data_IF_746348949338
#
_entry.id   IF_746348949338
#
_cell.length_a   1.000
_cell.length_b   1.000
_cell.length_c   1.000
_cell.angle_alpha   90.00
_cell.angle_beta   90.00
_cell.angle_gamma   90.00
#
_symmetry.space_group_name_H-M   'P 1'
#
loop_
_entity.id
_entity.type
_entity.pdbx_description
1 polymer ?
#
# COMPACT_ATOMS: atom_id res chain seq x y z
N UNK A 1 -13.90 13.55 23.23
CA UNK A 1 -14.71 13.83 23.76
C UNK A 1 -16.17 13.53 23.11
N UNK A 2 -16.37 13.21 22.05
CA UNK A 2 -17.20 12.23 21.03
C UNK A 2 -17.62 10.43 21.20
N UNK A 3 -16.39 10.12 21.25
CA UNK A 3 -16.03 8.86 21.99
C UNK A 3 -15.89 8.21 22.73
N UNK A 4 -15.99 9.37 24.30
CA UNK A 4 -15.04 9.17 25.38
C UNK A 4 -16.12 7.67 25.62
N UNK A 5 -15.68 6.53 26.13
CA UNK A 5 -16.71 5.51 27.40
C UNK A 5 -17.69 4.79 25.94
N UNK A 6 -17.64 5.27 25.40
CA UNK A 6 -18.76 5.08 24.43
C UNK A 6 -18.60 3.34 23.38
N UNK A 7 -17.34 2.80 23.63
CA UNK A 7 -16.93 1.56 23.34
C UNK A 7 -16.60 0.45 24.08
N UNK A 8 -17.66 0.96 25.52
CA UNK A 8 -17.58 -0.07 26.04
C UNK A 8 -18.40 -1.43 26.15
N UNK A 9 -18.62 -2.59 26.34
CA UNK A 9 -19.16 -4.32 26.05
C UNK A 9 -19.39 -4.61 27.93
N UNK A 10 -20.45 -4.73 27.29
CA UNK A 10 -20.75 -5.78 28.50
C UNK A 10 -20.74 -7.79 28.53
N UNK A 11 -20.26 -8.44 28.96
CA UNK A 11 -20.22 -9.61 28.97
C UNK A 11 -21.68 -10.49 29.26
N UNK A 12 -22.48 -9.74 30.31
CA UNK A 12 -23.43 -10.17 30.05
C UNK A 12 -25.06 -9.82 29.33
N UNK A 13 -25.75 -10.17 29.15
CA UNK A 13 -27.30 -10.20 28.43
C UNK A 13 -28.84 -9.32 29.20
N UNK A 14 -28.87 -9.05 28.78
CA UNK A 14 -30.42 -8.66 29.78
C UNK A 14 -31.45 -9.68 29.47
N UNK A 15 -32.74 -10.15 29.93
CA UNK A 15 -32.95 -10.96 29.69
C UNK A 15 -33.69 -11.53 28.64
N UNK A 16 -33.92 -10.57 27.85
CA UNK A 16 -34.28 -10.91 26.14
C UNK A 16 -32.85 -10.46 25.39
N UNK A 17 -31.73 -10.90 25.80
CA UNK A 17 -30.49 -10.86 25.22
C UNK A 17 -30.39 -9.38 24.35
N UNK A 18 -31.10 -8.03 25.01
CA UNK A 18 -30.36 -6.43 24.94
C UNK A 18 -29.11 -6.63 25.35
N UNK A 19 -28.41 -5.40 25.08
CA UNK A 19 -27.35 -4.52 25.34
C UNK A 19 -27.91 -4.27 26.54
N UNK A 20 -26.64 -4.50 27.65
CA UNK A 20 -27.13 -3.96 29.11
C UNK A 20 -26.26 -2.16 29.01
N UNK A 21 -26.40 -1.29 29.77
CA UNK A 21 -25.80 -0.23 30.33
C UNK A 21 -24.48 -0.80 31.40
N UNK A 22 -23.74 0.02 31.88
CA UNK A 22 -22.18 -0.41 32.33
C UNK A 22 -23.16 -0.89 33.64
N UNK A 23 -23.65 0.02 34.34
CA UNK A 23 -24.39 -0.37 35.33
C UNK A 23 -25.66 -1.36 35.93
N UNK A 24 -25.88 -1.75 34.46
CA UNK A 24 -27.26 -3.03 34.89
C UNK A 24 -26.18 -3.91 34.46
N UNK A 25 -24.97 -3.61 33.66
CA UNK A 25 -24.36 -5.02 33.37
C UNK A 25 -23.70 -5.70 35.01
N UNK A 26 -23.04 -4.34 35.85
CA UNK A 26 -22.28 -4.71 36.72
C UNK A 26 -23.23 -5.40 37.82
N UNK A 27 -24.50 -4.97 37.66
CA UNK A 27 -25.74 -5.18 38.89
C UNK A 27 -26.03 -6.94 38.35
N UNK A 28 -25.96 -7.54 36.74
CA UNK A 28 -25.89 -8.63 36.74
C UNK A 28 -24.88 -9.94 36.60
N UNK A 29 -23.70 -9.46 37.88
CA UNK A 29 -22.59 -10.03 37.84
C UNK A 29 -21.73 -9.85 36.34
N UNK A 30 -22.09 -9.16 34.93
CA UNK A 30 -21.21 -9.29 34.33
C UNK A 30 -20.17 -7.95 34.13
N UNK A 31 -19.14 -7.88 33.43
CA UNK A 31 -17.82 -7.03 33.14
C UNK A 31 -18.08 -6.51 32.16
N UNK A 32 -17.89 -5.32 32.57
CA UNK A 32 -17.62 -3.89 31.76
C UNK A 32 -16.38 -3.60 30.87
N UNK A 33 -15.88 -4.01 29.75
CA UNK A 33 -14.71 -3.74 29.06
C UNK A 33 -15.07 -3.30 27.43
N UNK A 34 -13.71 -2.56 27.00
CA UNK A 34 -13.33 -2.03 25.65
C UNK A 34 -13.05 -3.33 25.26
N UNK A 35 -13.51 -2.91 23.88
CA UNK A 35 -12.70 -3.89 22.66
C UNK A 35 -11.12 -4.05 22.67
N UNK A 36 -10.69 -4.76 21.82
CA UNK A 36 -9.22 -5.08 21.92
C UNK A 36 -8.64 -4.01 20.74
N UNK A 37 -9.70 -3.62 19.66
CA UNK A 37 -9.17 -2.67 18.66
C UNK A 37 -8.90 -1.75 19.32
N UNK A 38 -8.82 -0.77 20.09
CA UNK A 38 -8.63 0.20 20.67
C UNK A 38 -10.05 1.01 21.38
N UNK A 39 -10.32 2.47 21.83
CA UNK A 39 -10.71 3.31 22.04
C UNK A 39 -10.35 4.47 22.16
N UNK A 40 -12.00 5.54 22.62
CA UNK A 40 -11.23 6.91 22.91
C UNK A 40 -11.07 7.03 24.65
N UNK A 41 -10.85 6.81 25.37
CA UNK A 41 -11.56 7.35 26.66
C UNK A 41 -10.13 7.39 27.36
N UNK A 42 -8.69 7.32 26.84
CA UNK A 42 -7.60 8.06 27.02
C UNK A 42 -6.64 8.69 26.03
N UNK A 43 -5.50 9.60 26.33
CA UNK A 43 -5.32 9.97 25.06
C UNK A 43 -4.34 8.85 24.41
N UNK A 44 -3.19 7.90 25.15
CA UNK A 44 -2.42 7.27 24.35
C UNK A 44 -3.08 6.27 23.97
N UNK A 45 -4.40 5.60 23.91
CA UNK A 45 -5.24 4.61 23.59
C UNK A 45 -6.01 5.28 22.32
N UNK A 46 -6.52 6.95 22.44
CA UNK A 46 -7.17 7.27 21.41
C UNK A 46 -5.83 7.60 19.88
N UNK A 47 -4.57 7.77 20.30
CA UNK A 47 -3.76 8.03 19.84
C UNK A 47 -3.11 6.43 19.01
N UNK A 48 -2.90 5.57 19.57
CA UNK A 48 -3.29 4.12 18.70
C UNK A 48 -3.89 3.76 17.98
N UNK A 49 -5.34 4.02 18.42
CA UNK A 49 -6.53 3.51 17.39
C UNK A 49 -6.32 4.92 15.97
N UNK A 50 -6.50 6.20 16.60
CA UNK A 50 -5.77 6.54 14.98
C UNK A 50 -5.05 6.58 14.64
N UNK A 51 -3.56 6.10 15.11
CA UNK A 51 -2.24 5.85 14.02
C UNK A 51 -2.87 4.36 12.95
N UNK A 52 -3.54 3.78 13.66
CA UNK A 52 -3.88 2.51 12.75
C UNK A 52 -5.04 2.70 11.84
N UNK A 53 -5.87 3.22 11.85
CA UNK A 53 -6.67 4.08 11.18
C UNK A 53 -5.61 4.89 10.36
N UNK A 54 -4.78 5.68 10.53
CA UNK A 54 -4.01 5.82 9.67
C UNK A 54 -3.08 5.09 8.52
N UNK A 55 -2.70 4.08 8.87
CA UNK A 55 -1.74 3.11 8.15
C UNK A 55 -3.40 2.26 7.54
N UNK A 56 -4.21 2.85 7.54
CA UNK A 56 -5.50 2.20 6.28
C UNK A 56 -5.69 0.58 7.39
N UNK A 57 -5.07 0.13 8.03
CA UNK A 57 -5.31 -1.09 8.82
C UNK A 57 -6.49 -1.01 10.06
N UNK A 58 -6.94 -1.98 10.09
CA UNK A 58 -8.77 -2.12 10.86
C UNK A 58 -9.81 -0.99 10.83
N UNK A 59 -9.18 -0.29 10.13
CA UNK A 59 -10.39 1.17 10.06
C UNK A 59 -11.79 0.95 9.70
N UNK A 60 -11.77 -0.33 9.20
CA UNK A 60 -13.51 -0.88 9.30
C UNK A 60 -13.84 -1.33 10.49
N UNK A 61 -13.24 -1.97 11.42
CA UNK A 61 -13.53 -2.34 12.55
C UNK A 61 -13.85 -1.06 13.62
N UNK A 62 -12.52 -0.29 13.63
CA UNK A 62 -13.28 0.89 14.13
C UNK A 62 -14.14 2.08 13.67
N UNK A 63 -14.67 1.56 12.34
CA UNK A 63 -15.87 2.34 11.88
C UNK A 63 -17.51 1.81 12.34
N UNK A 64 -17.06 0.81 12.32
CA UNK A 64 -18.40 -0.17 13.22
C UNK A 64 -18.46 0.12 14.77
N UNK A 65 -17.50 0.08 15.18
CA UNK A 65 -17.54 0.95 16.76
C UNK A 65 -17.72 2.29 16.76
N UNK A 66 -17.67 2.87 16.23
CA UNK A 66 -18.16 4.62 16.27
C UNK A 66 -19.39 4.86 15.35
N UNK A 67 -20.00 3.61 14.71
CA UNK A 67 -21.63 3.80 14.37
C UNK A 67 -22.47 3.24 15.17
N UNK A 68 -22.47 2.37 15.87
CA UNK A 68 -22.84 1.07 16.81
C UNK A 68 -22.51 2.19 18.40
N UNK A 69 -21.90 2.90 18.68
CA UNK A 69 -21.87 3.74 19.53
C UNK A 69 -23.18 4.99 19.54
N UNK A 70 -23.74 4.88 21.32
CA UNK A 70 -24.92 5.42 21.48
C UNK A 70 -24.67 6.12 22.18
N UNK A 71 -23.89 6.31 23.34
CA UNK A 71 -23.42 7.33 24.10
C UNK A 71 -22.57 6.99 25.54
N UNK A 72 -21.98 7.70 26.07
CA UNK A 72 -20.82 7.32 27.10
C UNK A 72 -21.42 6.04 28.27
N UNK A 73 -20.63 5.21 28.35
CA UNK A 73 -21.31 3.70 29.25
C UNK A 73 -22.46 3.16 28.88
N UNK A 74 -22.88 3.35 27.82
CA UNK A 74 -24.03 2.79 27.66
C UNK A 74 -23.73 1.57 26.67
N UNK A 75 -24.85 0.71 26.35
CA UNK A 75 -25.12 -0.37 25.39
C UNK A 75 -25.14 -0.04 24.21
N UNK A 76 -23.84 -0.60 23.21
CA UNK A 76 -23.86 -0.59 21.29
C UNK A 76 -25.18 -0.54 21.16
N UNK A 77 -25.90 0.76 19.92
CA UNK A 77 -27.02 0.39 19.68
C UNK A 77 -27.09 0.20 18.39
N UNK A 78 -26.86 -0.68 16.73
CA UNK A 78 -26.61 -1.02 15.47
C UNK A 78 -27.03 0.68 15.20
N UNK A 79 -25.95 1.06 14.24
CA UNK A 79 -25.85 2.57 13.79
C UNK A 79 -26.61 3.30 14.19
N UNK A 80 -26.34 3.98 15.56
CA UNK A 80 -26.97 4.66 16.41
C UNK A 80 -26.24 6.07 15.76
N UNK A 81 -25.04 5.79 15.89
CA UNK A 81 -24.22 7.38 15.06
C UNK A 81 -23.41 7.29 14.36
N UNK A 82 -24.22 6.46 12.60
CA UNK A 82 -23.35 6.01 11.55
C UNK A 82 -23.27 7.27 10.90
N UNK A 83 -23.92 8.79 10.96
CA UNK A 83 -23.61 9.90 9.84
C UNK A 83 -22.26 10.44 10.67
N UNK A 84 -21.91 10.83 11.94
CA UNK A 84 -20.97 11.16 12.62
C UNK A 84 -19.63 9.88 12.20
N UNK A 85 -19.76 8.90 12.85
CA UNK A 85 -19.10 7.54 12.30
C UNK A 85 -18.41 7.99 11.11
N UNK A 86 -19.20 7.93 9.99
CA UNK A 86 -18.78 8.26 8.60
C UNK A 86 -18.06 9.40 7.96
N UNK A 87 -18.66 10.23 8.71
CA UNK A 87 -17.77 11.85 8.14
C UNK A 87 -16.69 12.04 9.01
N UNK A 88 -16.13 11.60 10.26
CA UNK A 88 -15.24 10.98 11.07
C UNK A 88 -14.08 10.44 10.51
N UNK A 89 -14.21 9.05 10.27
CA UNK A 89 -13.30 8.27 9.46
C UNK A 89 -13.00 8.98 7.63
N UNK A 90 -13.97 9.32 7.25
CA UNK A 90 -13.37 10.08 6.08
C UNK A 90 -12.65 11.21 6.07
N UNK A 91 -12.96 12.02 7.36
CA UNK A 91 -12.23 12.90 7.30
C UNK A 91 -11.36 12.85 8.36
N UNK A 92 -11.28 11.88 8.43
CA UNK A 92 -9.58 10.89 8.98
C UNK A 92 -8.27 10.63 8.50
N UNK A 93 -9.48 9.48 7.65
CA UNK A 93 -8.47 9.00 6.57
C UNK A 93 -7.51 9.89 5.72
N UNK A 94 -8.74 11.05 4.82
CA UNK A 94 -7.96 11.59 4.15
C UNK A 94 -7.33 12.85 4.63
N UNK A 95 -7.32 13.66 5.67
CA UNK A 95 -6.54 14.20 6.48
C UNK A 95 -5.07 13.66 6.78
N UNK A 96 -5.42 12.69 7.75
CA UNK A 96 -4.55 11.87 8.26
C UNK A 96 -3.44 11.14 7.35
N UNK A 97 -3.86 10.05 6.51
CA UNK A 97 -3.55 9.63 5.63
C UNK A 97 -2.58 10.39 4.38
N UNK A 98 -3.00 11.76 3.98
CA UNK A 98 -2.87 12.66 2.90
C UNK A 98 -1.84 13.11 3.25
N UNK A 99 -2.12 14.16 4.38
CA UNK A 99 -1.50 14.90 4.81
C UNK A 99 0.19 14.40 5.27
N UNK A 100 -0.08 13.70 6.34
CA UNK A 100 1.47 13.19 7.34
C UNK A 100 2.02 12.24 6.37
N UNK A 101 1.24 11.07 5.39
CA UNK A 101 2.44 9.91 4.55
C UNK A 101 2.84 11.12 3.69
N UNK A 102 1.91 12.25 2.87
CA UNK A 102 2.83 13.14 1.57
C UNK A 102 3.89 13.81 2.69
N UNK A 103 3.81 14.80 3.27
CA UNK A 103 5.16 15.51 4.54
C UNK A 103 6.26 14.11 4.32
N UNK A 104 5.63 12.89 5.18
CA UNK A 104 7.06 12.21 5.36
C UNK A 104 7.84 11.81 4.35
N UNK A 105 6.78 11.59 3.08
CA UNK A 105 7.53 11.14 2.04
C UNK A 105 8.64 12.11 1.21
N UNK A 106 8.23 13.57 1.48
CA UNK A 106 8.49 14.82 1.07
C UNK A 106 9.58 15.01 1.84
N UNK A 107 9.98 14.89 2.95
CA UNK A 107 10.96 15.09 3.85
C UNK A 107 12.27 13.93 4.07
N UNK A 108 11.77 13.05 3.29
CA UNK A 108 12.39 12.07 2.76
C UNK A 108 12.94 12.17 1.29
N UNK A 109 12.48 12.59 0.68
CA UNK A 109 12.68 12.80 -0.61
C UNK A 109 13.66 13.95 -0.63
N UNK A 110 13.82 15.15 -0.27
CA UNK A 110 14.57 16.36 0.26
C UNK A 110 15.79 15.97 0.64
N UNK A 111 15.82 14.76 1.80
CA UNK A 111 16.95 14.45 2.46
C UNK A 111 17.89 13.90 1.26
N UNK A 112 17.10 12.75 1.18
CA UNK A 112 17.75 12.07 -0.44
C UNK A 112 18.00 13.08 -1.19
N UNK A 113 17.17 13.73 -1.89
CA UNK A 113 18.29 14.95 -3.04
C UNK A 113 19.35 15.26 -2.53
N UNK A 114 19.39 15.94 -0.81
CA UNK A 114 20.28 16.24 -0.19
C UNK A 114 21.75 15.29 -0.36
N UNK A 115 21.44 14.55 0.13
CA UNK A 115 22.65 13.06 0.65
C UNK A 115 22.93 13.06 -1.34
N UNK A 116 22.11 12.99 -2.07
CA UNK A 116 22.76 12.46 -3.39
C UNK A 116 23.36 13.88 -3.85
N UNK A 117 23.24 15.19 -3.78
CA UNK A 117 24.02 16.32 -4.10
C UNK A 117 25.09 15.85 -3.48
N UNK A 118 25.04 15.73 -2.30
CA UNK A 118 26.41 15.67 -1.50
C UNK A 118 27.91 14.90 -2.42
N UNK A 119 27.23 13.71 -2.57
CA UNK A 119 28.12 12.32 -3.32
C UNK A 119 28.01 12.66 -4.56
N UNK A 120 27.96 13.99 -5.63
CA UNK A 120 27.87 14.20 -6.76
C UNK A 120 27.04 13.05 -8.03
N UNK A 121 26.14 12.70 -7.10
CA UNK A 121 24.94 12.04 -7.39
C UNK A 121 25.16 10.22 -7.51
N UNK A 122 26.60 9.88 -6.83
CA UNK A 122 26.85 8.57 -6.29
C UNK A 122 26.03 7.55 -5.65
N UNK A 123 24.92 8.18 -5.31
CA UNK A 123 24.15 7.09 -4.10
C UNK A 123 25.02 6.30 -3.13
N UNK A 124 24.17 5.25 -2.38
CA UNK A 124 25.07 4.49 -1.85
C UNK A 124 25.49 3.50 -2.07
N UNK A 125 26.15 3.67 -3.60
CA UNK A 125 27.14 2.68 -4.38
C UNK A 125 28.51 2.58 -3.97
N UNK A 126 29.00 1.26 -3.64
CA UNK A 126 30.11 1.32 -3.35
C UNK A 126 31.04 1.42 -4.39
N UNK A 127 32.10 1.73 -4.56
CA UNK A 127 33.42 2.12 -5.62
C UNK A 127 33.39 0.62 -7.12
N UNK A 128 33.50 -0.30 -6.73
CA UNK A 128 33.10 -1.53 -7.65
C UNK A 128 31.52 -1.69 -8.27
N UNK A 129 30.53 -1.38 -7.30
CA UNK A 129 29.31 -0.78 -7.92
C UNK A 129 28.86 0.09 -9.34
N UNK A 130 29.83 1.53 -8.64
CA UNK A 130 29.68 2.49 -9.79
C UNK A 130 30.63 2.31 -10.84
N UNK A 131 31.69 2.10 -10.58
CA UNK A 131 32.59 1.51 -11.83
C UNK A 131 31.65 0.29 -12.74
N UNK A 132 30.54 -0.73 -12.34
CA UNK A 132 30.13 -1.41 -13.12
C UNK A 132 28.89 -0.22 -13.67
N UNK A 133 28.16 0.24 -12.95
CA UNK A 133 26.85 0.78 -13.80
C UNK A 133 27.49 1.92 -14.53
N UNK A 134 28.55 2.30 -14.45
CA UNK A 134 29.70 3.23 -15.89
C UNK A 134 29.58 2.14 -17.14
N UNK A 135 30.00 1.16 -16.73
CA UNK A 135 30.41 0.07 -17.50
C UNK A 135 29.21 -0.10 -18.17
N UNK A 136 27.95 -0.38 -17.67
CA UNK A 136 27.04 -0.90 -18.61
C UNK A 136 26.52 0.67 -19.24
N UNK A 137 26.23 1.28 -18.17
CA UNK A 137 25.60 2.70 -19.52
C UNK A 137 26.54 2.73 -20.32
N UNK A 138 27.59 2.20 -20.63
CA UNK A 138 28.41 3.01 -22.15
C UNK A 138 27.59 1.85 -22.87
N UNK A 139 27.88 0.25 -22.63
CA UNK A 139 27.83 -0.75 -23.12
C UNK A 139 25.95 -0.84 -23.49
N UNK A 140 25.56 -0.58 -22.82
CA UNK A 140 23.79 0.13 -23.40
C UNK A 140 24.41 0.95 -24.58
N UNK A 141 24.38 2.27 -24.64
CA UNK A 141 24.19 3.04 -25.37
C UNK A 141 25.22 2.86 -26.81
N UNK A 142 26.43 2.08 -26.14
CA UNK A 142 26.86 1.37 -27.24
C UNK A 142 26.09 0.59 -28.23
N UNK A 143 25.53 1.20 -29.94
CA UNK A 143 24.95 0.29 -30.23
C UNK A 143 26.05 -0.96 -31.32
N UNK A 144 25.73 -1.60 -30.33
CA UNK A 144 27.10 -2.99 -31.27
C UNK A 144 26.21 -3.08 -32.84
N UNK A 145 26.14 -2.89 -33.41
CA UNK A 145 25.86 -3.24 -34.68
C UNK A 145 26.52 -4.25 -35.81
N UNK A 146 27.14 -5.04 -34.93
CA UNK A 146 28.16 -5.92 -35.76
C UNK A 146 27.14 -7.13 -36.80
N UNK A 147 26.65 -6.78 -37.56
CA UNK A 147 25.92 -7.31 -38.59
C UNK A 147 26.55 -8.32 -39.28
N UNK A 148 26.43 -9.63 -39.60
CA UNK A 148 27.20 -10.82 -40.07
C UNK A 148 27.60 -10.72 -41.09
N UNK A 149 29.00 -10.75 -42.14
CA UNK A 149 28.74 -10.63 -43.61
C UNK A 149 28.71 -11.54 -44.12
N UNK A 150 27.72 -11.03 -45.32
CA UNK A 150 27.09 -11.42 -46.23
C UNK A 150 28.09 -12.38 -47.14
N UNK A 151 27.75 -14.22 -47.01
CA UNK A 151 28.47 -15.53 -47.40
C UNK A 151 28.97 -14.98 -48.95
N UNK A 152 29.88 -15.98 -49.16
CA UNK A 152 30.30 -15.70 -50.69
C UNK A 152 29.25 -16.21 -52.01
N UNK A 153 29.22 -15.52 -51.98
CA UNK A 153 28.48 -15.77 -53.84
C UNK A 153 28.19 -17.46 -54.52
N UNK A 154 29.18 -17.86 -54.05
CA UNK A 154 29.41 -19.37 -54.61
C UNK A 154 28.29 -20.12 -54.22
N UNK A 155 28.42 -19.88 -52.90
CA UNK A 155 27.50 -20.40 -52.10
C UNK A 155 25.88 -20.04 -51.81
N UNK A 156 25.18 -20.34 -53.13
CA UNK A 156 23.44 -19.82 -53.56
C UNK A 156 22.53 -20.06 -52.15
N UNK A 157 22.62 -21.29 -51.77
CA UNK A 157 21.61 -21.28 -50.37
C UNK A 157 21.90 -20.53 -49.44
N UNK A 158 23.23 -20.31 -49.26
CA UNK A 158 23.54 -19.45 -47.69
C UNK A 158 23.23 -18.15 -48.17
N UNK A 159 23.23 -17.60 -49.22
CA UNK A 159 22.93 -16.22 -49.44
C UNK A 159 21.57 -15.83 -49.61
N UNK A 160 20.86 -16.52 -50.29
CA UNK A 160 18.72 -16.97 -49.54
C UNK A 160 19.03 -17.18 -48.59
N UNK A 161 19.49 -18.02 -47.52
CA UNK A 161 19.12 -17.70 -46.17
C UNK A 161 19.22 -16.25 -45.64
N UNK A 162 20.40 -16.57 -45.65
CA UNK A 162 20.80 -14.92 -44.75
C UNK A 162 20.35 -13.67 -45.60
N UNK A 163 20.08 -13.40 -46.66
CA UNK A 163 18.66 -12.62 -47.10
C UNK A 163 17.39 -12.46 -46.43
N UNK A 164 17.31 -14.12 -46.30
CA UNK A 164 15.92 -14.25 -45.87
C UNK A 164 15.93 -13.69 -44.28
N UNK A 165 16.59 -14.27 -43.36
CA UNK A 165 16.62 -14.11 -41.85
C UNK A 165 17.04 -13.00 -41.83
N UNK A 166 18.15 -11.68 -42.66
CA UNK A 166 18.04 -10.47 -42.27
C UNK A 166 17.17 -9.40 -42.69
N UNK A 167 16.01 -9.96 -43.42
CA UNK A 167 15.07 -8.89 -43.52
C UNK A 167 14.36 -8.24 -42.34
N UNK A 168 13.92 -7.80 -42.60
CA UNK A 168 12.98 -6.48 -41.25
C UNK A 168 11.65 -6.85 -40.94
N UNK A 169 11.31 -7.76 -42.27
CA UNK A 169 9.78 -8.82 -42.15
C UNK A 169 10.01 -10.00 -41.33
N UNK A 170 11.33 -10.61 -41.32
CA UNK A 170 11.74 -11.55 -40.26
C UNK A 170 11.69 -11.54 -38.96
N UNK A 171 11.70 -10.13 -37.84
CA UNK A 171 11.91 -9.95 -36.88
C UNK A 171 10.23 -9.42 -36.73
N UNK A 172 9.60 -9.04 -37.22
CA UNK A 172 8.61 -9.17 -36.84
C UNK A 172 7.10 -10.21 -37.03
N UNK A 173 8.19 -10.99 -38.00
CA UNK A 173 7.14 -12.34 -37.99
C UNK A 173 7.65 -13.36 -36.61
N UNK A 174 9.02 -13.32 -36.22
CA UNK A 174 9.24 -13.84 -34.88
C UNK A 174 8.74 -13.01 -33.81
N UNK A 175 8.52 -12.05 -33.88
CA UNK A 175 7.81 -11.23 -32.74
C UNK A 175 6.36 -11.50 -32.69
N UNK A 176 5.86 -11.16 -33.38
CA UNK A 176 4.43 -11.76 -33.63
C UNK A 176 4.14 -13.07 -32.97
N UNK A 177 4.69 -14.71 -33.37
CA UNK A 177 4.85 -15.83 -33.16
C UNK A 177 4.91 -16.00 -31.24
N UNK A 178 6.09 -14.93 -30.97
CA UNK A 178 6.29 -14.72 -29.31
C UNK A 178 5.00 -14.37 -28.87
N UNK A 179 4.54 -13.35 -29.28
CA UNK A 179 3.59 -12.68 -28.52
C UNK A 179 2.46 -13.66 -28.36
N UNK A 180 2.12 -14.10 -29.30
CA UNK A 180 0.74 -15.48 -29.92
C UNK A 180 1.50 -16.65 -28.66
N UNK A 181 2.22 -16.88 -28.76
CA UNK A 181 2.50 -17.71 -27.67
C UNK A 181 2.40 -17.66 -26.26
N UNK A 182 2.75 -16.51 -26.00
CA UNK A 182 2.34 -15.99 -24.88
C UNK A 182 1.13 -15.49 -24.50
N UNK A 183 0.18 -15.49 -24.99
CA UNK A 183 -1.62 -15.39 -25.06
C UNK A 183 -2.00 -16.58 -25.21
N UNK A 184 -1.65 -17.75 -25.63
CA UNK A 184 -2.20 -19.11 -25.87
C UNK A 184 -1.93 -19.78 -24.82
N UNK A 185 -0.69 -19.02 -23.84
CA UNK A 185 -0.10 -20.07 -22.18
C UNK A 185 -0.90 -19.54 -21.57
#
# INVERSE_FOLDING_TARGET
QFFGGAFGRCTASGPNGEGLDRTACLAANGLWYNPDTGNFDNLISSMILLFEMMTSEMWPDALHLMSDASGAYEAPVLKSNLGIARAFCIFWLLTGTLIITNLFVGVIIDEFERVRGDENGRGSLTKEQMQWVAVQRKVIKTEALRRPKRPHSSQRYRVRIYDMVMAERFDDVIGALTVANVLLL
#
